data_IF_475856169736
#
_entry.id   IF_475856169736
#
_cell.length_a   1.000
_cell.length_b   1.000
_cell.length_c   1.000
_cell.angle_alpha   90.00
_cell.angle_beta   90.00
_cell.angle_gamma   90.00
#
_symmetry.space_group_name_H-M   'P 1'
#
loop_
_entity.id
_entity.type
_entity.pdbx_description
1 polymer ?
#
# COMPACT_ATOMS: atom_id res chain seq x y z
N UNK A 1 -2.69 28.88 8.03
CA UNK A 1 -2.93 28.89 6.62
C UNK A 1 -3.94 27.43 6.37
N UNK A 2 -4.48 27.49 5.84
CA UNK A 2 -5.49 26.12 5.35
C UNK A 2 -4.83 25.82 4.09
N UNK A 3 -4.40 24.38 3.98
CA UNK A 3 -3.94 23.79 2.97
C UNK A 3 -4.86 23.80 1.96
N UNK A 4 -4.83 23.69 0.28
CA UNK A 4 -5.79 24.13 -0.47
C UNK A 4 -6.44 22.12 -0.81
N UNK A 5 -7.86 22.23 -1.21
CA UNK A 5 -8.74 21.03 -0.94
C UNK A 5 -8.08 20.47 -2.23
N UNK A 6 -7.68 19.28 -1.67
CA UNK A 6 -7.14 18.27 -3.24
C UNK A 6 -8.15 18.10 -3.90
N UNK A 7 -7.84 18.04 -5.15
CA UNK A 7 -8.95 18.08 -6.78
C UNK A 7 -9.62 17.18 -6.80
N UNK A 8 -9.56 15.84 -6.45
CA UNK A 8 -10.09 14.79 -6.60
C UNK A 8 -11.51 14.82 -5.69
N UNK A 9 -11.43 15.64 -4.81
CA UNK A 9 -12.11 15.34 -3.80
C UNK A 9 -13.68 15.53 -3.97
N UNK A 10 -14.55 14.92 -4.36
CA UNK A 10 -15.79 15.24 -4.71
C UNK A 10 -16.76 15.39 -3.33
N UNK A 11 -18.12 15.35 -3.06
CA UNK A 11 -18.82 16.04 -2.24
C UNK A 11 -19.12 14.69 -1.74
N UNK A 12 -19.21 13.56 -2.47
CA UNK A 12 -19.52 12.03 -2.15
C UNK A 12 -18.65 11.15 -0.96
N UNK A 13 -17.28 11.39 -1.68
CA UNK A 13 -16.39 10.99 -0.52
C UNK A 13 -16.14 12.09 1.03
N UNK A 14 -16.74 13.22 0.85
CA UNK A 14 -16.95 13.94 2.10
C UNK A 14 -18.49 13.57 2.65
N UNK A 15 -19.08 13.00 2.45
CA UNK A 15 -20.29 12.65 2.96
C UNK A 15 -20.14 11.14 3.81
N UNK A 16 -19.33 10.25 3.02
CA UNK A 16 -18.87 9.10 3.48
C UNK A 16 -17.75 9.55 4.76
N UNK A 17 -16.91 10.39 4.86
CA UNK A 17 -16.01 10.86 5.60
C UNK A 17 -16.70 11.35 6.78
N UNK A 18 -18.22 11.92 6.79
CA UNK A 18 -19.18 12.54 7.60
C UNK A 18 -19.35 11.27 8.60
N UNK A 19 -20.21 10.03 7.76
CA UNK A 19 -20.63 9.29 8.11
C UNK A 19 -19.97 8.21 8.60
N UNK A 20 -18.60 7.95 8.42
CA UNK A 20 -17.36 6.81 9.38
C UNK A 20 -16.69 7.74 10.25
N UNK A 21 -16.95 8.83 10.56
CA UNK A 21 -16.96 9.76 11.53
C UNK A 21 -17.83 9.57 12.89
N UNK A 22 -19.09 9.69 12.08
CA UNK A 22 -20.43 9.29 13.08
C UNK A 22 -20.35 8.12 13.47
N UNK A 23 -20.29 6.94 12.71
CA UNK A 23 -20.44 5.77 13.32
C UNK A 23 -18.98 5.41 13.88
N UNK A 24 -18.06 6.04 13.92
CA UNK A 24 -16.74 6.09 15.01
C UNK A 24 -17.30 6.51 16.20
N UNK A 25 -17.53 7.45 16.43
CA UNK A 25 -17.88 8.25 17.59
C UNK A 25 -18.75 7.18 18.24
N UNK A 26 -20.03 6.72 17.59
CA UNK A 26 -21.09 6.09 18.03
C UNK A 26 -20.66 4.64 18.91
N UNK A 27 -19.81 4.16 18.09
CA UNK A 27 -18.86 2.85 18.36
C UNK A 27 -17.69 3.23 19.62
N UNK A 28 -17.43 4.06 19.78
CA UNK A 28 -16.19 4.35 21.06
C UNK A 28 -17.45 4.94 22.08
N UNK A 29 -18.70 5.40 22.05
CA UNK A 29 -19.62 5.24 23.26
C UNK A 29 -20.06 4.07 23.32
N UNK A 30 -20.47 3.77 22.80
CA UNK A 30 -21.22 2.19 22.74
C UNK A 30 -20.86 0.69 22.74
N UNK A 31 -19.52 1.08 22.22
CA UNK A 31 -19.31 -0.53 22.10
C UNK A 31 -19.68 -1.66 21.23
N UNK A 32 -20.84 -1.20 20.89
CA UNK A 32 -22.11 -2.11 20.06
C UNK A 32 -20.53 -2.76 18.71
N UNK A 33 -20.72 -4.13 19.08
CA UNK A 33 -19.89 -4.92 17.59
C UNK A 33 -20.50 -4.56 16.32
N UNK A 34 -21.75 -4.53 16.45
CA UNK A 34 -22.40 -3.86 14.59
C UNK A 34 -22.07 -2.71 14.31
N UNK A 35 -22.17 -1.82 14.87
CA UNK A 35 -21.27 -0.44 14.47
C UNK A 35 -19.73 -0.31 14.40
N UNK A 36 -19.39 -1.46 14.82
CA UNK A 36 -17.50 -1.81 14.60
C UNK A 36 -18.05 -2.05 13.10
N UNK A 37 -18.41 -2.98 12.96
CA UNK A 37 -18.96 -4.00 11.67
C UNK A 37 -19.19 -2.92 10.57
N UNK A 38 -20.32 -1.77 10.89
CA UNK A 38 -20.96 -0.94 10.10
C UNK A 38 -19.37 0.32 9.64
N UNK A 39 -19.35 0.55 10.54
CA UNK A 39 -18.06 1.24 10.59
C UNK A 39 -16.57 0.84 9.98
N UNK A 40 -16.21 -0.47 9.82
CA UNK A 40 -15.45 -0.97 9.23
C UNK A 40 -15.54 -1.28 7.25
N UNK A 41 -17.23 -1.58 7.19
CA UNK A 41 -17.47 -1.89 5.64
C UNK A 41 -17.50 0.09 5.20
N UNK A 42 -17.68 0.87 5.90
CA UNK A 42 -17.84 2.42 5.63
C UNK A 42 -16.58 2.85 4.98
N UNK A 43 -15.38 2.52 6.11
CA UNK A 43 -13.73 2.87 5.80
C UNK A 43 -13.57 2.16 4.23
N UNK A 44 -13.86 0.74 4.38
CA UNK A 44 -13.48 0.22 3.09
C UNK A 44 -13.65 0.74 1.92
N UNK A 45 -15.38 0.98 2.23
CA UNK A 45 -16.00 1.76 1.06
C UNK A 45 -15.48 3.47 0.43
N UNK A 46 -14.87 4.12 1.49
CA UNK A 46 -14.07 5.33 1.36
C UNK A 46 -13.05 5.11 0.64
N UNK A 47 -12.23 4.13 1.08
CA UNK A 47 -10.70 4.23 1.10
C UNK A 47 -11.13 3.56 -0.80
N UNK A 48 -11.97 2.64 -1.24
CA UNK A 48 -12.33 2.70 -2.55
C UNK A 48 -12.82 3.62 -3.27
N UNK A 49 -13.48 4.22 -2.79
CA UNK A 49 -14.20 5.78 -3.69
C UNK A 49 -12.76 6.84 -3.93
N UNK A 50 -12.22 7.27 -2.43
CA UNK A 50 -10.74 7.65 -2.92
C UNK A 50 -10.06 7.41 -3.57
N UNK A 51 -9.71 6.28 -3.95
CA UNK A 51 -8.51 5.22 -4.66
C UNK A 51 -9.21 5.74 -5.98
N UNK A 52 -10.58 5.12 -6.42
CA UNK A 52 -11.16 5.61 -7.81
C UNK A 52 -11.02 7.35 -8.44
N UNK A 53 -11.49 7.80 -7.03
CA UNK A 53 -11.73 9.55 -7.22
C UNK A 53 -10.27 9.96 -7.64
N UNK A 54 -9.39 9.55 -7.42
CA UNK A 54 -7.61 9.81 -7.66
C UNK A 54 -7.60 9.23 -8.67
N UNK A 55 -7.60 7.82 -9.16
CA UNK A 55 -7.50 7.38 -10.39
C UNK A 55 -8.00 8.18 -11.71
N UNK A 56 -9.42 8.35 -11.46
CA UNK A 56 -10.13 9.02 -12.16
C UNK A 56 -9.44 10.77 -13.09
N UNK A 57 -9.06 11.33 -11.72
CA UNK A 57 -8.53 12.73 -11.69
C UNK A 57 -6.75 12.68 -12.38
N UNK A 58 -6.30 11.68 -12.16
CA UNK A 58 -4.36 11.39 -12.54
C UNK A 58 -4.55 10.68 -14.45
N UNK A 59 -5.85 10.00 -14.21
CA UNK A 59 -6.13 9.57 -15.82
C UNK A 59 -6.62 10.98 -16.63
N UNK A 60 -7.92 12.00 -16.41
CA UNK A 60 -7.75 12.90 -16.62
C UNK A 60 -7.23 14.21 -16.58
N UNK A 61 -5.96 14.49 -15.89
CA UNK A 61 -4.66 15.35 -16.23
C UNK A 61 -3.49 15.06 -16.58
N UNK A 62 -3.24 13.65 -16.42
CA UNK A 62 -1.65 12.89 -17.03
C UNK A 62 -1.88 13.17 -18.49
N UNK A 63 -1.34 13.20 -19.45
CA UNK A 63 -1.01 13.18 -20.58
C UNK A 63 0.38 12.28 -20.50
N UNK A 64 -0.18 11.17 -20.79
CA UNK A 64 1.22 9.85 -21.11
C UNK A 64 1.83 9.91 -21.91
N UNK A 65 1.15 10.22 -23.15
CA UNK A 65 1.77 10.66 -24.27
C UNK A 65 3.02 11.50 -24.37
N UNK A 66 2.97 12.43 -23.69
CA UNK A 66 4.47 13.41 -23.57
C UNK A 66 5.31 13.58 -22.11
N UNK A 67 6.08 12.79 -22.10
CA UNK A 67 6.98 12.69 -21.17
C UNK A 67 6.93 13.91 -20.04
N UNK A 68 7.25 15.01 -20.88
CA UNK A 68 7.82 16.47 -20.64
C UNK A 68 6.39 16.81 -19.69
N UNK A 69 5.07 17.00 -20.41
CA UNK A 69 3.41 17.46 -19.76
C UNK A 69 3.51 16.51 -18.53
N UNK A 70 3.77 14.86 -18.26
CA UNK A 70 3.55 14.02 -17.25
C UNK A 70 4.45 14.95 -16.28
N UNK A 71 5.60 14.51 -16.42
CA UNK A 71 6.99 14.82 -15.22
C UNK A 71 6.24 16.73 -14.73
N UNK A 72 5.82 17.86 -15.68
CA UNK A 72 5.30 19.28 -15.09
C UNK A 72 4.30 18.72 -14.53
N UNK A 73 3.03 17.98 -14.93
CA UNK A 73 2.32 17.72 -14.17
C UNK A 73 2.34 17.42 -12.65
N UNK A 74 3.09 15.96 -12.88
CA UNK A 74 3.71 15.25 -11.61
C UNK A 74 4.07 15.87 -10.30
N UNK A 75 5.24 16.96 -11.09
CA UNK A 75 5.57 18.07 -9.80
C UNK A 75 4.69 19.37 -9.36
N UNK A 76 3.39 19.72 -10.13
CA UNK A 76 2.80 20.46 -10.12
C UNK A 76 1.88 19.93 -8.91
N UNK A 77 1.63 18.84 -8.88
CA UNK A 77 0.69 17.47 -7.78
C UNK A 77 1.16 17.29 -6.53
N UNK A 78 2.83 17.91 -6.53
CA UNK A 78 3.31 17.52 -5.14
C UNK A 78 3.78 16.31 -5.33
N UNK A 79 3.94 15.47 -6.29
CA UNK A 79 4.12 14.11 -5.84
C UNK A 79 5.85 14.31 -5.93
N UNK A 80 6.26 14.67 -6.17
CA UNK A 80 8.20 14.76 -6.30
C UNK A 80 8.21 16.01 -5.87
N UNK A 81 8.29 15.59 -4.55
CA UNK A 81 9.29 16.44 -3.67
C UNK A 81 10.96 17.07 -4.41
N UNK A 82 10.89 18.05 -5.06
CA UNK A 82 12.14 18.23 -5.58
C UNK A 82 13.23 19.46 -4.77
N UNK A 83 13.14 18.94 -3.39
CA UNK A 83 13.39 19.66 -2.09
C UNK A 83 13.29 19.23 -1.01
N UNK A 84 13.10 18.46 -0.49
CA UNK A 84 13.50 17.14 0.35
C UNK A 84 14.60 16.58 0.21
N UNK A 85 15.69 16.89 0.62
CA UNK A 85 16.81 16.18 0.96
C UNK A 85 16.41 15.04 1.07
N UNK A 86 16.07 13.46 0.92
CA UNK A 86 16.23 12.44 1.15
C UNK A 86 17.51 12.30 1.97
N UNK A 87 17.69 12.88 2.70
CA UNK A 87 18.62 11.98 3.96
C UNK A 87 18.46 11.26 5.05
N UNK A 88 17.00 11.19 4.53
CA UNK A 88 16.69 9.11 4.94
C UNK A 88 16.82 8.34 4.02
N UNK A 89 17.93 8.49 3.45
CA UNK A 89 18.27 7.18 2.86
C UNK A 89 18.59 6.10 4.01
N UNK A 90 17.61 5.10 4.35
CA UNK A 90 18.10 4.22 4.89
C UNK A 90 19.16 3.90 4.93
N UNK A 91 20.16 4.15 5.63
CA UNK A 91 21.50 3.57 5.29
C UNK A 91 21.30 1.81 6.00
N UNK A 92 20.62 1.12 4.98
CA UNK A 92 20.79 -0.48 5.34
C UNK A 92 22.02 -0.40 5.04
N UNK A 93 23.22 -0.58 5.98
CA UNK A 93 24.11 -1.20 6.23
C UNK A 93 24.46 -2.87 5.72
N UNK A 94 25.08 -3.41 5.21
CA UNK A 94 25.12 -5.14 4.92
C UNK A 94 25.29 -5.71 5.95
N UNK A 95 25.53 -5.17 7.08
CA UNK A 95 25.67 -5.82 8.03
C UNK A 95 24.54 -6.13 8.80
N UNK A 96 23.35 -4.88 9.07
CA UNK A 96 21.98 -4.72 9.53
C UNK A 96 20.98 -5.31 8.72
N UNK A 97 21.39 -5.87 7.04
CA UNK A 97 20.43 -6.75 6.58
C UNK A 97 21.16 -8.27 6.85
N UNK A 98 22.81 -8.35 6.88
CA UNK A 98 23.24 -10.04 7.36
C UNK A 98 22.40 -10.10 8.48
N UNK A 99 22.19 -9.11 9.48
CA UNK A 99 21.64 -9.74 11.03
C UNK A 99 20.21 -10.02 10.79
N UNK A 100 19.59 -9.34 10.11
CA UNK A 100 18.18 -9.48 10.02
C UNK A 100 18.13 -11.13 9.49
N UNK A 101 18.46 -11.05 8.39
CA UNK A 101 18.54 -12.65 7.61
C UNK A 101 19.13 -13.54 8.47
N UNK A 102 20.57 -13.38 9.31
CA UNK A 102 20.48 -14.49 9.98
C UNK A 102 19.26 -14.98 11.18
N UNK A 103 18.78 -13.57 11.53
CA UNK A 103 17.55 -14.01 12.86
C UNK A 103 16.69 -14.25 12.57
N UNK A 104 16.15 -14.19 11.14
CA UNK A 104 15.39 -14.54 10.32
C UNK A 104 15.43 -16.55 10.26
N UNK A 105 16.77 -16.54 9.99
CA UNK A 105 16.91 -18.07 10.04
C UNK A 105 17.32 -18.90 11.36
N UNK A 106 17.55 -18.33 12.18
CA UNK A 106 17.65 -18.95 13.70
C UNK A 106 16.32 -19.06 14.30
N UNK A 107 15.47 -18.73 14.25
CA UNK A 107 14.39 -18.58 15.00
C UNK A 107 13.04 -19.81 14.45
N UNK A 108 13.12 -19.58 13.14
CA UNK A 108 11.95 -21.19 12.70
C UNK A 108 12.70 -22.15 12.08
N UNK A 109 12.45 -22.99 13.20
CA UNK A 109 12.79 -24.42 13.33
C UNK A 109 11.56 -24.58 12.08
N UNK A 110 12.00 -25.26 10.71
CA UNK A 110 11.55 -25.17 9.87
C UNK A 110 10.13 -26.27 9.92
N UNK A 111 9.21 -25.94 10.03
CA UNK A 111 7.89 -26.85 10.46
C UNK A 111 8.10 -28.18 9.81
N UNK A 112 8.31 -29.20 10.20
CA UNK A 112 8.82 -30.42 10.22
C UNK A 112 7.56 -30.92 9.13
N UNK A 113 6.38 -30.88 9.09
CA UNK A 113 4.88 -30.08 8.06
C UNK A 113 5.50 -29.97 7.13
N UNK A 114 6.06 -29.21 6.87
CA UNK A 114 6.74 -27.88 5.66
C UNK A 114 7.91 -28.74 4.86
N UNK A 115 8.68 -29.32 6.07
CA UNK A 115 9.35 -30.10 5.03
C UNK A 115 9.39 -31.69 4.49
N UNK A 116 8.20 -32.36 5.48
CA UNK A 116 7.22 -33.14 4.54
C UNK A 116 6.71 -33.54 3.34
N UNK A 117 6.09 -31.91 3.49
CA UNK A 117 4.83 -31.31 2.33
C UNK A 117 5.91 -31.73 0.73
N UNK A 118 7.06 -30.92 0.82
CA UNK A 118 8.30 -30.22 -0.30
C UNK A 118 8.91 -31.93 -0.15
N UNK A 119 9.08 -32.83 0.46
CA UNK A 119 9.31 -34.12 0.33
C UNK A 119 8.91 -35.38 -0.29
N UNK A 120 7.62 -35.07 -0.16
CA UNK A 120 6.38 -35.69 -0.85
C UNK A 120 6.01 -35.10 -2.13
N UNK A 121 6.45 -33.83 -2.58
CA UNK A 121 5.57 -33.03 -3.49
C UNK A 121 6.65 -32.60 -4.50
N UNK A 122 7.48 -33.00 -4.29
CA UNK A 122 9.16 -33.12 -5.13
C UNK A 122 9.14 -33.67 -6.16
N UNK A 123 7.98 -33.24 -7.45
CA UNK A 123 8.22 -33.87 -8.48
C UNK A 123 9.56 -33.41 -9.17
N UNK A 124 10.35 -34.48 -9.09
CA UNK A 124 11.60 -34.89 -10.03
C UNK A 124 12.05 -34.48 -11.53
N UNK A 125 10.87 -33.99 -11.92
CA UNK A 125 10.64 -33.66 -13.31
C UNK A 125 10.69 -32.19 -13.87
N UNK A 126 11.50 -31.78 -13.35
CA UNK A 126 12.28 -30.44 -14.14
C UNK A 126 13.59 -30.06 -13.58
N UNK A 127 14.53 -30.81 -13.87
CA UNK A 127 15.54 -30.40 -13.91
C UNK A 127 16.51 -30.84 -15.46
N UNK A 128 15.41 -29.99 -16.28
CA UNK A 128 15.95 -29.35 -17.73
C UNK A 128 17.21 -28.72 -17.89
N UNK A 129 18.41 -29.68 -18.19
CA UNK A 129 19.45 -29.15 -18.24
C UNK A 129 19.53 -27.96 -18.84
N UNK A 130 19.94 -27.06 -17.50
CA UNK A 130 20.78 -25.04 -18.03
C UNK A 130 22.05 -25.76 -18.82
N UNK A 131 21.82 -25.94 -19.94
CA UNK A 131 22.94 -25.81 -20.65
C UNK A 131 23.15 -23.99 -21.43
N UNK A 132 23.81 -23.31 -20.63
CA UNK A 132 24.49 -22.17 -21.28
C UNK A 132 25.71 -22.61 -22.30
N UNK A 133 24.76 -21.94 -23.84
CA UNK A 133 25.34 -21.70 -24.79
C UNK A 133 25.76 -20.59 -24.88
#
# INVERSE_FOLDING_TARGET
VTKDRAPWRDDYIKRLTVMKNKLRNDYVKTKCPTIKQSYCKLRNNLNNAIMLAKKNYFKKNLDLKNPKAFWKAMRREGAMNTGQDNTNTCKITPDVLNTYFAQMGAGNTSSTDMLNFYKNNSHSETRSDFKCR
#
